data_IF_414277423869
#
_entry.id   IF_414277423869
#
_cell.length_a   1.000
_cell.length_b   1.000
_cell.length_c   1.000
_cell.angle_alpha   90.00
_cell.angle_beta   90.00
_cell.angle_gamma   90.00
#
_symmetry.space_group_name_H-M   'P 1'
#
loop_
_entity.id
_entity.type
_entity.pdbx_description
1 polymer ?
#
# COMPACT_ATOMS: atom_id res chain seq x y z
N UNK A 1 30.52 34.35 -36.91
CA UNK A 1 30.59 35.36 -37.25
C UNK A 1 29.53 35.99 -36.33
N UNK A 2 30.11 36.59 -34.89
CA UNK A 2 29.64 37.15 -33.73
C UNK A 2 29.68 38.88 -34.02
N UNK A 3 28.51 39.35 -33.42
CA UNK A 3 28.34 40.80 -34.35
C UNK A 3 29.38 41.45 -32.83
N UNK A 4 30.13 42.30 -32.76
CA UNK A 4 30.40 42.75 -31.72
C UNK A 4 29.84 43.49 -30.82
N UNK A 5 29.20 43.74 -30.21
CA UNK A 5 27.98 44.27 -29.07
C UNK A 5 29.28 46.09 -28.73
N UNK A 6 28.54 46.89 -29.17
CA UNK A 6 28.99 48.40 -29.11
C UNK A 6 28.77 48.56 -27.75
N UNK A 7 29.80 48.92 -27.32
CA UNK A 7 30.01 49.81 -26.11
C UNK A 7 28.55 50.61 -25.73
N UNK A 8 27.88 50.56 -24.68
CA UNK A 8 27.03 51.82 -24.21
C UNK A 8 27.96 52.82 -23.98
N UNK A 9 27.71 54.40 -24.16
CA UNK A 9 28.07 55.22 -23.94
C UNK A 9 27.83 55.26 -22.63
N UNK A 10 29.00 55.83 -21.83
CA UNK A 10 29.31 55.66 -20.10
C UNK A 10 28.11 56.21 -19.21
N UNK A 11 27.56 57.44 -20.20
CA UNK A 11 26.57 58.16 -19.35
C UNK A 11 25.12 56.89 -19.42
N UNK A 12 25.16 56.04 -20.40
CA UNK A 12 23.58 55.28 -20.62
C UNK A 12 23.93 54.15 -19.80
N UNK A 13 25.29 53.51 -19.68
CA UNK A 13 25.89 52.67 -18.70
C UNK A 13 25.43 53.00 -17.24
N UNK A 14 26.02 54.40 -16.93
CA UNK A 14 25.73 54.55 -15.38
C UNK A 14 23.98 54.88 -15.46
N UNK A 15 23.08 55.06 -16.00
CA UNK A 15 21.99 55.60 -16.02
C UNK A 15 21.25 53.81 -15.56
N UNK A 16 21.83 53.11 -16.69
CA UNK A 16 20.53 51.72 -16.51
C UNK A 16 21.47 50.76 -14.97
N UNK A 17 22.90 51.31 -14.97
CA UNK A 17 23.58 51.16 -13.72
C UNK A 17 22.61 51.28 -12.27
N UNK A 18 22.14 52.38 -12.18
CA UNK A 18 21.42 53.42 -11.22
C UNK A 18 20.11 52.52 -11.23
N UNK A 19 19.29 52.30 -12.51
CA UNK A 19 17.74 51.69 -12.48
C UNK A 19 18.06 49.98 -11.96
N UNK A 20 19.16 49.19 -12.52
CA UNK A 20 19.01 47.99 -11.94
C UNK A 20 19.81 48.19 -10.24
N UNK A 21 20.62 48.99 -9.60
CA UNK A 21 21.01 49.11 -8.61
C UNK A 21 19.12 49.31 -7.61
N UNK A 22 18.55 50.01 -7.91
CA UNK A 22 17.34 50.42 -7.49
C UNK A 22 16.40 49.12 -7.43
N UNK A 23 16.68 48.06 -8.65
CA UNK A 23 15.26 47.93 -8.75
C UNK A 23 16.01 46.66 -8.01
N UNK A 24 17.36 46.09 -7.75
CA UNK A 24 17.77 45.16 -6.91
C UNK A 24 17.54 45.59 -5.26
N UNK A 25 17.65 46.72 -5.04
CA UNK A 25 17.43 46.96 -3.46
C UNK A 25 15.89 47.31 -3.22
N UNK A 26 15.25 46.99 -3.88
CA UNK A 26 13.14 47.21 -4.07
C UNK A 26 12.92 45.73 -3.40
N UNK A 27 12.16 46.28 -2.05
CA UNK A 27 12.22 45.42 -1.09
C UNK A 27 11.14 44.35 -1.67
N UNK A 28 11.27 43.06 -1.85
CA UNK A 28 10.52 41.92 -2.98
C UNK A 28 9.45 41.59 -1.70
N UNK A 29 9.46 41.78 -0.77
CA UNK A 29 8.58 41.73 0.45
C UNK A 29 7.22 42.81 0.95
N UNK A 30 6.03 42.92 0.25
CA UNK A 30 5.43 44.23 1.14
C UNK A 30 5.43 43.88 2.61
N UNK A 31 5.86 44.30 3.43
CA UNK A 31 4.95 44.01 5.01
C UNK A 31 4.00 45.18 4.97
N UNK A 32 2.56 44.38 5.28
CA UNK A 32 1.22 44.32 5.14
C UNK A 32 1.02 45.36 6.74
N UNK A 33 1.49 46.35 7.50
CA UNK A 33 1.54 46.61 8.25
C UNK A 33 -0.13 46.77 9.07
N UNK A 34 -1.37 46.46 8.51
CA UNK A 34 -2.75 46.05 8.67
C UNK A 34 -2.69 44.86 9.83
N UNK A 35 -2.95 45.25 10.98
CA UNK A 35 -3.51 44.37 11.97
C UNK A 35 -4.19 43.14 12.10
N UNK A 36 -4.48 43.46 11.31
CA UNK A 36 -5.99 42.36 10.74
C UNK A 36 -5.46 41.13 10.10
N UNK A 37 -4.59 41.84 9.25
CA UNK A 37 -3.59 40.57 8.15
C UNK A 37 -2.63 40.09 8.29
N UNK A 38 -2.61 38.29 9.14
CA UNK A 38 -1.89 37.45 9.10
C UNK A 38 -0.67 37.72 8.84
N UNK A 39 0.58 37.72 8.71
CA UNK A 39 1.90 37.61 8.42
C UNK A 39 2.43 36.25 8.81
N UNK A 40 3.04 35.92 7.56
CA UNK A 40 3.62 34.32 7.79
C UNK A 40 4.60 34.34 8.98
N UNK A 41 5.08 35.43 9.64
CA UNK A 41 5.82 35.25 10.82
C UNK A 41 5.66 35.07 12.04
N UNK A 42 3.95 35.59 12.31
CA UNK A 42 3.38 35.48 12.91
C UNK A 42 2.25 34.20 13.16
N UNK A 43 2.55 33.34 12.88
CA UNK A 43 2.16 31.76 12.41
C UNK A 43 0.57 31.80 12.17
N UNK A 44 -0.11 30.43 12.18
CA UNK A 44 -1.36 30.82 11.99
C UNK A 44 -1.77 30.77 13.35
N UNK A 45 -3.02 32.03 13.27
CA UNK A 45 -3.55 32.01 14.27
C UNK A 45 -4.90 31.47 14.16
N UNK A 46 -4.83 30.12 15.04
CA UNK A 46 -5.94 29.63 15.36
C UNK A 46 -6.49 29.66 16.58
N UNK A 47 -8.05 30.49 15.80
CA UNK A 47 -8.99 30.87 17.26
C UNK A 47 -9.33 29.45 17.65
N UNK A 48 -9.38 30.17 19.38
CA UNK A 48 -9.98 28.91 20.40
C UNK A 48 -11.35 28.33 20.07
N UNK A 49 -12.29 28.25 18.72
CA UNK A 49 -13.22 27.61 18.25
C UNK A 49 -12.81 26.11 18.19
N UNK A 50 -13.34 24.95 18.75
CA UNK A 50 -12.98 23.65 18.54
C UNK A 50 -13.35 23.38 16.97
N UNK A 51 -12.23 22.36 16.21
CA UNK A 51 -12.96 21.66 14.62
C UNK A 51 -14.40 21.40 14.17
N UNK A 52 -14.79 22.37 13.79
CA UNK A 52 -15.93 21.74 13.48
C UNK A 52 -16.15 20.93 12.61
N UNK A 53 -16.97 19.75 12.39
CA UNK A 53 -17.02 18.54 11.59
C UNK A 53 -17.39 19.55 9.84
N UNK A 54 -16.44 19.38 8.96
CA UNK A 54 -16.84 19.99 7.82
C UNK A 54 -17.69 19.00 7.13
N UNK A 55 -18.65 19.38 6.49
CA UNK A 55 -19.57 18.42 5.34
C UNK A 55 -18.79 17.86 3.95
N UNK A 56 -18.78 16.47 3.79
CA UNK A 56 -17.82 16.42 3.13
C UNK A 56 -17.27 14.72 3.05
N UNK A 57 -16.84 13.89 2.02
CA UNK A 57 -15.72 13.03 2.47
C UNK A 57 -14.69 13.42 3.52
N UNK A 58 -14.72 12.53 5.06
CA UNK A 58 -13.47 13.08 5.48
C UNK A 58 -12.17 12.46 4.61
N UNK A 59 -10.99 13.01 5.19
CA UNK A 59 -10.05 13.39 5.12
C UNK A 59 -9.36 11.86 5.27
N UNK A 60 -8.85 10.97 4.10
CA UNK A 60 -8.45 9.72 3.79
C UNK A 60 -7.87 9.32 5.01
N UNK A 61 -8.02 8.54 5.70
CA UNK A 61 -7.23 7.43 6.54
C UNK A 61 -5.78 7.57 5.87
N UNK A 62 -4.52 7.30 6.74
CA UNK A 62 -3.31 6.83 6.40
C UNK A 62 -3.45 5.11 6.06
N UNK A 63 -4.37 4.49 6.71
CA UNK A 63 -4.24 2.88 6.73
C UNK A 63 -5.41 2.98 5.57
N UNK A 64 -6.03 3.68 4.74
CA UNK A 64 -6.84 3.85 3.83
C UNK A 64 -5.76 4.12 2.21
N UNK A 65 -4.97 5.02 2.72
CA UNK A 65 -4.28 5.04 1.48
C UNK A 65 -3.21 4.01 1.14
N UNK A 66 -2.46 3.65 2.58
CA UNK A 66 -1.87 2.48 2.17
C UNK A 66 -2.29 1.16 1.42
N UNK A 67 -3.72 0.35 2.35
CA UNK A 67 -4.37 -0.47 1.26
C UNK A 67 -4.22 0.26 0.08
N UNK A 68 -5.10 1.35 -0.63
CA UNK A 68 -5.49 1.52 -2.00
C UNK A 68 -4.01 1.69 -2.82
N UNK A 69 -2.49 1.98 -2.08
CA UNK A 69 -1.24 1.76 -2.82
C UNK A 69 -0.92 0.37 -2.96
N UNK A 70 -1.12 -0.44 -2.08
CA UNK A 70 -1.25 -1.98 -1.91
C UNK A 70 -2.12 -2.63 -3.16
N UNK A 71 -2.99 -2.20 -3.35
CA UNK A 71 -4.16 -2.71 -4.83
C UNK A 71 -3.31 -2.38 -5.93
N UNK A 72 -3.06 -1.03 -5.77
CA UNK A 72 -2.43 -0.25 -7.36
C UNK A 72 -1.00 -0.83 -7.46
N UNK A 73 -0.23 -1.53 -6.76
CA UNK A 73 0.53 -2.61 -6.91
C UNK A 73 0.25 -3.71 -7.61
N UNK A 74 -0.76 -4.29 -6.35
CA UNK A 74 -0.78 -5.97 -7.04
C UNK A 74 -1.98 -5.64 -8.42
N UNK A 75 -2.13 -4.90 -8.73
CA UNK A 75 -2.89 -4.77 -9.95
C UNK A 75 -1.73 -4.75 -11.39
N UNK A 76 -0.47 -3.56 -10.91
CA UNK A 76 0.56 -3.57 -11.68
C UNK A 76 1.38 -5.21 -12.29
N UNK A 77 1.09 -5.83 -11.16
CA UNK A 77 2.14 -7.07 -10.85
C UNK A 77 1.07 -7.80 -11.71
N UNK A 78 -0.03 -7.84 -12.45
CA UNK A 78 -0.56 -8.96 -13.30
C UNK A 78 -0.31 -8.63 -14.87
N UNK A 79 0.21 -7.72 -15.06
CA UNK A 79 0.61 -7.19 -16.50
C UNK A 79 1.65 -8.15 -16.81
N UNK A 80 3.36 -8.17 -16.20
CA UNK A 80 4.17 -9.30 -16.85
C UNK A 80 3.77 -10.46 -17.24
N UNK A 81 2.75 -11.60 -16.59
CA UNK A 81 2.14 -12.77 -16.66
C UNK A 81 1.15 -12.91 -18.08
N UNK A 82 0.09 -12.02 -18.12
CA UNK A 82 -0.61 -11.16 -19.39
C UNK A 82 0.00 -11.17 -20.28
N UNK A 83 0.96 -10.30 -20.64
CA UNK A 83 1.87 -10.56 -21.77
C UNK A 83 3.01 -11.32 -21.70
N UNK A 84 3.42 -12.32 -21.22
CA UNK A 84 3.72 -13.42 -21.62
C UNK A 84 2.49 -14.25 -22.21
N UNK A 85 1.48 -14.54 -21.57
CA UNK A 85 0.35 -15.08 -22.33
C UNK A 85 0.28 -14.85 -23.59
N UNK A 86 0.26 -13.43 -23.70
CA UNK A 86 -0.26 -13.27 -25.42
C UNK A 86 0.43 -13.07 -26.10
N UNK A 87 2.12 -13.13 -25.75
CA UNK A 87 3.31 -12.84 -26.54
C UNK A 87 3.03 -14.69 -27.14
N UNK A 88 3.06 -15.73 -25.65
CA UNK A 88 2.72 -16.71 -26.52
C UNK A 88 2.05 -17.48 -27.11
N UNK A 89 0.63 -16.73 -27.59
CA UNK A 89 -0.07 -17.28 -28.31
C UNK A 89 -0.04 -16.32 -29.67
N UNK A 90 0.68 -15.76 -29.69
CA UNK A 90 1.19 -14.79 -30.42
C UNK A 90 2.47 -15.61 -31.46
N UNK A 91 3.32 -16.15 -30.94
CA UNK A 91 4.64 -16.90 -31.03
C UNK A 91 3.81 -18.28 -31.65
N UNK A 92 3.12 -19.07 -31.21
CA UNK A 92 2.34 -19.99 -31.79
C UNK A 92 1.29 -20.24 -32.96
N UNK A 93 1.84 -18.44 -34.16
CA UNK A 93 0.56 -18.26 -34.89
C UNK A 93 -1.14 -19.12 -34.83
N UNK A 94 -1.69 -18.69 -33.67
CA UNK A 94 -3.47 -18.87 -33.58
C UNK A 94 -3.04 -20.36 -33.75
N UNK A 95 -3.47 -20.85 -32.30
CA UNK A 95 -4.37 -22.10 -31.57
C UNK A 95 -3.25 -23.08 -32.14
N UNK A 96 -2.05 -23.58 -31.87
CA UNK A 96 -1.98 -25.46 -31.65
C UNK A 96 -1.97 -25.40 -30.31
N UNK A 97 -2.85 -26.55 -30.56
CA UNK A 97 -3.91 -27.21 -28.95
C UNK A 97 -2.98 -27.55 -28.15
N UNK A 98 -1.57 -27.92 -28.85
CA UNK A 98 -0.52 -28.65 -27.66
C UNK A 98 0.37 -27.63 -26.49
N UNK A 99 0.31 -26.16 -27.40
CA UNK A 99 0.76 -25.30 -26.71
C UNK A 99 -0.65 -24.71 -25.99
N UNK A 100 -1.77 -24.79 -26.22
CA UNK A 100 -2.43 -24.06 -24.95
C UNK A 100 -2.96 -24.99 -24.16
N UNK A 101 -2.79 -26.53 -24.37
CA UNK A 101 -2.41 -27.62 -23.54
C UNK A 101 -1.41 -27.19 -22.28
N UNK A 102 -0.25 -27.25 -22.52
CA UNK A 102 1.04 -26.84 -21.88
C UNK A 102 0.79 -25.53 -20.97
N UNK A 103 0.42 -24.49 -21.48
CA UNK A 103 0.05 -23.31 -21.11
C UNK A 103 -0.85 -23.32 -19.91
N UNK A 104 -2.12 -24.23 -19.89
CA UNK A 104 -3.38 -24.29 -19.42
C UNK A 104 -2.96 -25.01 -17.90
N UNK A 105 -1.92 -26.51 -18.56
CA UNK A 105 -1.85 -27.27 -17.80
C UNK A 105 -0.16 -27.18 -16.72
N UNK A 106 0.50 -25.82 -17.30
CA UNK A 106 1.82 -25.16 -16.53
C UNK A 106 1.52 -24.47 -15.25
N UNK A 107 0.60 -23.76 -15.34
CA UNK A 107 0.17 -23.26 -13.73
C UNK A 107 -0.65 -23.89 -13.02
N UNK A 108 -1.45 -24.99 -13.28
CA UNK A 108 -1.89 -26.64 -12.71
C UNK A 108 -0.58 -27.32 -11.95
N UNK A 109 0.28 -27.77 -12.95
CA UNK A 109 1.21 -28.38 -12.41
C UNK A 109 2.23 -27.66 -11.41
N UNK A 110 2.35 -26.04 -11.22
CA UNK A 110 3.28 -25.91 -10.36
C UNK A 110 2.08 -25.50 -9.06
N UNK A 111 1.07 -24.95 -9.29
CA UNK A 111 0.34 -24.50 -8.09
C UNK A 111 -0.44 -25.63 -7.47
N UNK A 112 -0.40 -27.04 -8.05
CA UNK A 112 -0.91 -27.96 -7.16
C UNK A 112 -0.12 -28.52 -6.29
N UNK A 113 1.47 -28.90 -6.33
CA UNK A 113 2.46 -29.05 -5.29
C UNK A 113 2.92 -28.17 -4.58
N UNK A 114 2.86 -26.51 -4.87
CA UNK A 114 2.96 -25.63 -3.79
C UNK A 114 1.81 -25.41 -2.64
N UNK A 115 0.73 -25.96 -2.92
CA UNK A 115 -0.87 -26.11 -2.53
C UNK A 115 -0.68 -27.38 -1.38
N UNK A 116 -0.20 -28.35 -2.02
CA UNK A 116 -0.29 -29.25 -1.43
C UNK A 116 0.83 -29.31 -0.20
N UNK A 117 2.16 -28.67 -0.42
CA UNK A 117 2.89 -28.65 0.74
C UNK A 117 2.13 -27.43 1.69
N UNK A 118 1.93 -26.38 1.47
CA UNK A 118 0.89 -25.45 2.12
C UNK A 118 0.07 -25.92 3.09
N UNK A 119 -0.75 -27.12 2.62
CA UNK A 119 -2.04 -27.42 2.91
C UNK A 119 -0.92 -28.79 3.98
N UNK A 120 -0.02 -29.51 3.57
CA UNK A 120 0.83 -30.47 4.41
C UNK A 120 1.13 -29.66 5.87
N UNK A 121 2.01 -28.25 5.32
CA UNK A 121 2.66 -27.51 6.54
C UNK A 121 1.02 -27.06 7.59
N UNK A 122 -0.23 -26.38 6.85
CA UNK A 122 -0.96 -25.99 7.58
C UNK A 122 -1.76 -27.47 8.16
N UNK A 123 -1.15 -28.72 7.80
CA UNK A 123 -2.28 -29.91 8.53
C UNK A 123 -1.36 -30.24 9.62
N UNK A 124 -0.08 -29.80 9.56
CA UNK A 124 1.07 -30.16 10.39
C UNK A 124 1.16 -29.08 12.10
N UNK A 125 0.81 -27.85 11.59
CA UNK A 125 0.49 -26.47 12.48
C UNK A 125 -0.55 -26.77 13.68
N UNK A 126 -1.74 -27.65 12.71
CA UNK A 126 -3.24 -28.15 13.21
C UNK A 126 -2.85 -29.11 13.93
N UNK A 127 -1.87 -30.41 13.81
CA UNK A 127 -1.60 -31.08 14.94
C UNK A 127 -0.91 -30.54 16.17
N UNK A 128 -0.72 -29.77 16.14
CA UNK A 128 -0.48 -28.98 17.31
C UNK A 128 -1.29 -28.97 18.84
N UNK A 129 -1.82 -29.71 19.71
CA UNK A 129 -2.57 -29.63 20.32
C UNK A 129 -3.18 -28.21 21.01
N UNK A 130 -4.01 -27.38 20.80
CA UNK A 130 -4.84 -26.35 20.90
C UNK A 130 -4.34 -26.35 22.57
N UNK A 131 -3.10 -25.43 23.18
CA UNK A 131 -3.40 -24.72 24.76
C UNK A 131 -4.42 -24.61 25.49
N UNK A 132 -5.62 -24.91 25.57
CA UNK A 132 -6.55 -24.59 26.43
C UNK A 132 -6.43 -24.10 27.85
N UNK A 133 -6.38 -23.56 28.14
CA UNK A 133 -6.41 -22.87 29.83
C UNK A 133 -7.55 -22.47 30.12
N UNK A 134 -8.26 -23.59 31.08
CA UNK A 134 -9.21 -23.39 31.83
C UNK A 134 -8.97 -23.18 32.85
N UNK A 135 -9.67 -22.02 34.11
CA UNK A 135 -9.46 -21.61 35.27
C UNK A 135 -10.48 -21.63 35.58
N UNK A 136 -10.77 -22.37 36.57
CA UNK A 136 -12.15 -23.06 37.40
C UNK A 136 -12.13 -22.75 38.97
N UNK A 137 -12.91 -21.83 39.72
CA UNK A 137 -13.07 -21.08 40.86
C UNK A 137 -13.97 -22.05 41.59
N UNK A 138 -13.77 -23.37 41.97
CA UNK A 138 -14.84 -23.74 42.38
C UNK A 138 -14.37 -25.91 42.80
N UNK A 139 -15.31 -26.29 43.70
CA UNK A 139 -14.75 -27.80 43.50
C UNK A 139 -15.61 -28.58 42.46
N UNK A 140 -14.12 -28.91 41.20
CA UNK A 140 -14.24 -29.08 39.97
C UNK A 140 -13.73 -30.70 40.21
N UNK A 141 -14.87 -31.80 39.79
CA UNK A 141 -14.41 -33.27 39.09
C UNK A 141 -14.40 -33.40 37.68
N UNK A 142 -12.70 -33.30 37.50
CA UNK A 142 -12.10 -33.27 35.56
C UNK A 142 -12.01 -35.56 36.01
N UNK A 143 -12.78 -35.45 34.75
CA UNK A 143 -12.63 -36.66 34.34
C UNK A 143 -11.98 -36.77 33.11
N UNK A 144 -10.55 -37.46 32.65
CA UNK A 144 -10.37 -37.27 31.40
C UNK A 144 -10.51 -38.46 30.65
N UNK A 145 -11.32 -38.74 29.72
CA UNK A 145 -11.27 -40.34 28.85
C UNK A 145 -11.14 -39.88 27.49
N UNK A 146 -9.44 -40.69 27.17
CA UNK A 146 -9.54 -40.38 26.09
C UNK A 146 -9.95 -41.61 25.27
N UNK A 147 -10.83 -42.25 24.80
CA UNK A 147 -11.14 -43.26 23.63
C UNK A 147 -10.85 -43.36 22.37
N UNK A 148 -9.98 -44.42 21.74
CA UNK A 148 -10.08 -44.73 20.84
C UNK A 148 -10.42 -45.63 20.12
N UNK A 149 -11.60 -45.52 19.41
CA UNK A 149 -12.12 -46.13 19.03
C UNK A 149 -11.75 -46.08 16.85
N UNK A 150 -11.53 -47.91 16.71
CA UNK A 150 -11.51 -47.96 15.04
C UNK A 150 -11.54 -48.84 15.14
N UNK A 151 -13.41 -49.06 14.67
CA UNK A 151 -13.99 -50.78 14.02
C UNK A 151 -15.30 -50.68 13.46
N UNK A 152 -15.37 -51.53 12.18
CA UNK A 152 -16.90 -50.82 11.60
C UNK A 152 -18.19 -51.38 12.33
N UNK A 153 -18.67 -52.03 13.70
CA UNK A 153 -19.01 -51.72 14.58
C UNK A 153 -18.36 -51.63 15.99
N UNK A 154 -18.95 -51.10 16.59
CA UNK A 154 -18.47 -50.76 18.01
C UNK A 154 -19.77 -50.23 18.80
N UNK A 155 -19.75 -50.95 19.95
CA UNK A 155 -20.79 -50.58 20.99
C UNK A 155 -19.38 -50.07 22.43
N UNK A 156 -20.03 -48.71 23.09
CA UNK A 156 -19.70 -48.05 24.09
C UNK A 156 -20.63 -48.64 24.85
N UNK A 157 -20.69 -49.01 26.14
CA UNK A 157 -21.56 -49.16 27.19
C UNK A 157 -20.57 -48.30 28.62
N UNK A 158 -20.71 -46.83 28.84
CA UNK A 158 -20.75 -46.64 30.21
C UNK A 158 -21.90 -46.98 31.45
N UNK A 159 -21.13 -47.49 32.44
CA UNK A 159 -22.03 -47.35 33.48
C UNK A 159 -21.39 -46.77 34.78
N UNK A 160 -22.51 -45.81 35.55
CA UNK A 160 -21.88 -44.68 36.26
C UNK A 160 -21.76 -45.95 37.47
#
# INVERSE_FOLDING_TARGET
>A
MTEPRTPLSEEVAEQEARRLIRDAYQPTAVRIDNPDIPSYKDGPRVGSTPPVPQPGIPPMSARTTEITRAVMYASLATVPPGLIAIGIMVASQHANPTVIGMICAAPAAIAVPILAVARLVRRAGEAAPTEIHQTYTGNVHQETRITHTRAVWAKTINRD
#
